data_IF_432922950607
#
_entry.id   IF_432922950607
#
_cell.length_a   1.000
_cell.length_b   1.000
_cell.length_c   1.000
_cell.angle_alpha   90.00
_cell.angle_beta   90.00
_cell.angle_gamma   90.00
#
_symmetry.space_group_name_H-M   'P 1'
#
loop_
_entity.id
_entity.type
_entity.pdbx_description
1 polymer ?
#
# COMPACT_ATOMS: atom_id res chain seq x y z
N UNK A 1 57.83 -65.06 22.38
CA UNK A 1 58.89 -63.54 22.44
C UNK A 1 57.14 -62.97 21.80
N UNK A 2 56.28 -62.94 23.12
CA UNK A 2 56.12 -61.49 23.24
C UNK A 2 55.37 -60.38 22.52
N UNK A 3 54.39 -59.89 23.07
CA UNK A 3 53.48 -58.93 23.39
C UNK A 3 52.74 -58.32 22.26
N UNK A 4 51.59 -57.63 22.33
CA UNK A 4 50.82 -56.55 23.41
C UNK A 4 49.49 -56.57 23.07
N UNK A 5 48.52 -57.18 23.39
CA UNK A 5 47.32 -56.64 23.98
C UNK A 5 46.05 -56.38 23.49
N UNK A 6 45.30 -57.47 23.36
CA UNK A 6 43.61 -57.04 23.58
C UNK A 6 43.33 -56.29 24.64
N UNK A 7 42.29 -55.23 24.13
CA UNK A 7 41.45 -54.53 25.29
C UNK A 7 41.83 -53.76 25.25
N UNK A 8 40.52 -52.61 25.14
CA UNK A 8 40.77 -51.25 24.92
C UNK A 8 39.73 -50.12 24.21
N UNK A 9 38.25 -50.19 24.74
CA UNK A 9 37.42 -49.24 24.39
C UNK A 9 37.17 -48.48 23.28
N UNK A 10 35.48 -48.92 22.98
CA UNK A 10 34.71 -48.11 22.44
C UNK A 10 34.95 -46.47 22.35
N UNK A 11 35.48 -45.55 21.55
CA UNK A 11 35.80 -44.71 21.39
C UNK A 11 36.17 -43.69 20.46
N UNK A 12 34.81 -44.07 19.05
CA UNK A 12 34.87 -44.09 17.90
C UNK A 12 34.09 -43.52 16.78
N UNK A 13 33.30 -42.44 17.80
CA UNK A 13 31.69 -41.93 17.11
C UNK A 13 31.88 -40.83 17.46
N UNK A 14 32.49 -39.95 18.27
CA UNK A 14 32.50 -38.82 18.97
C UNK A 14 33.43 -37.13 19.01
N UNK A 15 34.09 -37.73 17.60
CA UNK A 15 34.88 -36.81 17.18
C UNK A 15 35.46 -36.52 15.88
N UNK A 16 33.89 -36.32 14.92
CA UNK A 16 33.83 -35.61 13.65
C UNK A 16 32.28 -34.38 13.07
N UNK A 17 32.16 -33.73 14.54
CA UNK A 17 30.80 -32.86 14.32
C UNK A 17 30.84 -31.88 15.14
N UNK A 18 32.67 -31.13 15.58
CA UNK A 18 32.71 -29.97 15.80
C UNK A 18 34.32 -28.95 15.15
N UNK A 19 33.39 -28.42 14.27
CA UNK A 19 34.53 -27.63 13.77
C UNK A 19 33.88 -26.71 12.52
N UNK A 20 33.08 -25.68 13.15
CA UNK A 20 32.63 -24.21 12.23
C UNK A 20 32.28 -24.30 11.29
N UNK A 21 30.50 -23.58 11.39
CA UNK A 21 30.16 -22.82 10.53
C UNK A 21 28.89 -22.86 10.33
N UNK A 22 28.25 -23.41 11.72
CA UNK A 22 26.59 -23.50 11.57
C UNK A 22 26.45 -22.90 12.85
N UNK A 23 26.21 -21.53 13.12
CA UNK A 23 25.97 -20.76 13.88
C UNK A 23 24.57 -21.06 13.67
N UNK A 24 23.94 -21.92 14.95
CA UNK A 24 22.52 -21.78 14.82
C UNK A 24 22.04 -20.27 14.62
N UNK A 25 21.44 -19.59 13.63
CA UNK A 25 20.38 -18.91 13.25
C UNK A 25 19.50 -19.01 14.54
N UNK A 26 19.56 -18.08 15.42
CA UNK A 26 18.97 -17.68 17.03
C UNK A 26 17.24 -17.85 15.69
N UNK A 27 16.35 -18.01 15.78
CA UNK A 27 15.52 -18.10 14.93
C UNK A 27 14.81 -16.44 15.44
N UNK A 28 15.17 -15.26 14.96
CA UNK A 28 14.67 -14.35 15.24
C UNK A 28 13.70 -14.14 15.54
N UNK A 29 13.05 -14.14 16.38
CA UNK A 29 11.45 -13.57 16.52
C UNK A 29 10.96 -12.61 15.65
N UNK A 30 9.58 -13.26 14.64
CA UNK A 30 9.03 -12.15 13.65
C UNK A 30 8.66 -11.06 14.27
N UNK A 31 9.68 -9.67 14.17
CA UNK A 31 9.36 -8.64 14.07
C UNK A 31 8.49 -7.66 13.43
N UNK A 32 7.33 -7.10 13.81
CA UNK A 32 6.37 -6.21 13.43
C UNK A 32 7.59 -5.22 12.28
N UNK A 33 6.60 -5.38 11.02
CA UNK A 33 7.22 -4.28 10.29
C UNK A 33 7.38 -2.83 10.51
N UNK A 34 5.57 -2.74 10.84
CA UNK A 34 4.84 -1.50 11.72
C UNK A 34 4.17 -1.99 12.54
N UNK A 35 4.34 -1.54 14.05
CA UNK A 35 3.96 -1.92 15.27
C UNK A 35 2.11 -1.85 15.32
N UNK A 36 1.43 -2.37 15.58
CA UNK A 36 -0.01 -1.70 15.00
C UNK A 36 -0.49 -1.03 16.85
N UNK A 37 -0.06 -1.60 17.38
CA UNK A 37 0.18 -1.31 19.19
C UNK A 37 0.83 0.10 19.24
N UNK A 38 1.60 0.78 18.14
CA UNK A 38 2.49 1.77 18.11
C UNK A 38 2.11 2.71 16.87
N UNK A 39 0.59 3.38 16.80
CA UNK A 39 0.55 3.76 15.25
C UNK A 39 0.84 5.39 15.41
N UNK A 40 2.15 5.88 16.26
CA UNK A 40 2.89 7.56 16.10
C UNK A 40 1.59 8.31 16.23
N UNK A 41 2.49 9.74 15.92
CA UNK A 41 1.62 11.09 16.51
C UNK A 41 0.86 10.52 15.02
N UNK A 42 -0.33 11.33 15.49
CA UNK A 42 -1.71 11.81 14.62
C UNK A 42 -1.42 12.91 13.13
N UNK A 43 -0.66 14.05 13.48
CA UNK A 43 0.22 14.92 12.79
C UNK A 43 1.42 14.30 11.89
N UNK A 44 2.13 14.24 10.76
CA UNK A 44 2.98 13.88 10.05
C UNK A 44 4.00 14.78 10.84
N UNK A 45 5.12 14.25 11.29
CA UNK A 45 6.23 14.44 11.86
C UNK A 45 7.08 15.48 10.94
N UNK A 46 6.65 15.06 9.48
CA UNK A 46 7.41 16.02 9.24
C UNK A 46 6.88 15.47 7.42
N UNK A 47 6.79 16.84 5.85
CA UNK A 47 6.49 16.85 5.00
C UNK A 47 4.90 16.82 5.42
N UNK A 48 4.55 16.57 3.62
CA UNK A 48 3.19 16.92 3.77
C UNK A 48 2.39 15.34 2.89
N UNK A 49 1.50 14.97 2.86
CA UNK A 49 1.37 13.89 2.16
C UNK A 49 0.74 13.73 0.67
N UNK A 50 0.62 13.22 0.03
CA UNK A 50 0.88 13.59 -1.81
C UNK A 50 -1.20 14.15 -1.84
N UNK A 51 -1.72 13.62 -0.97
CA UNK A 51 -3.15 14.16 -0.97
C UNK A 51 -3.41 16.19 -0.72
N UNK A 52 -2.31 16.36 0.29
CA UNK A 52 -2.03 17.69 0.88
C UNK A 52 -1.29 18.62 -0.70
N UNK A 53 -0.30 17.58 -1.00
CA UNK A 53 0.57 18.38 -2.30
C UNK A 53 -0.30 18.23 -3.87
N UNK A 54 -0.89 17.56 -3.82
CA UNK A 54 -2.27 17.74 -4.98
C UNK A 54 -3.10 18.66 -4.97
N UNK A 55 -3.24 18.59 -3.48
CA UNK A 55 -4.85 19.89 -3.45
C UNK A 55 -4.13 21.15 -2.94
N UNK A 56 -3.08 21.44 -2.73
CA UNK A 56 -2.52 22.19 -2.32
C UNK A 56 -3.08 24.24 -2.68
N UNK A 57 -3.64 24.81 -2.55
CA UNK A 57 -3.82 25.94 -3.11
C UNK A 57 -2.79 26.80 -3.29
N UNK A 58 -2.50 27.66 -4.34
CA UNK A 58 -1.02 28.20 -4.53
C UNK A 58 -0.95 29.12 -3.63
N UNK A 59 -2.03 29.53 -2.53
CA UNK A 59 -1.59 30.42 -1.69
C UNK A 59 -0.62 29.49 -0.17
N UNK A 60 -0.44 28.37 -0.63
CA UNK A 60 -0.11 27.23 0.78
C UNK A 60 -0.93 27.34 2.03
N UNK A 61 -1.81 28.19 2.16
CA UNK A 61 -2.58 27.82 3.58
C UNK A 61 -3.93 27.43 3.20
N UNK A 62 -4.29 26.55 2.23
CA UNK A 62 -5.05 25.87 2.01
C UNK A 62 -5.67 24.75 1.07
N UNK A 63 -6.19 24.26 1.10
CA UNK A 63 -6.88 22.71 -0.11
C UNK A 63 -7.77 23.47 -1.17
N UNK A 64 -7.57 23.68 -2.18
CA UNK A 64 -8.23 23.42 -3.22
C UNK A 64 -9.07 22.35 -3.52
N UNK A 65 -10.07 22.22 -2.97
CA UNK A 65 -11.16 20.45 -3.19
C UNK A 65 -12.08 20.83 -4.23
N UNK A 66 -11.76 20.36 -5.78
CA UNK A 66 -12.95 20.73 -6.59
C UNK A 66 -14.29 19.89 -6.38
N UNK A 67 -15.52 20.31 -6.10
CA UNK A 67 -16.75 19.43 -6.22
C UNK A 67 -17.74 19.53 -7.66
N UNK A 68 -18.11 18.66 -8.33
CA UNK A 68 -18.67 17.34 -7.56
C UNK A 68 -17.54 16.50 -7.54
N UNK A 69 -17.78 15.16 -7.00
CA UNK A 69 -16.61 14.16 -6.70
C UNK A 69 -15.95 14.22 -8.13
N UNK A 70 -16.63 13.95 -9.08
CA UNK A 70 -16.15 13.82 -10.43
C UNK A 70 -15.35 14.81 -10.61
N UNK A 71 -14.54 16.28 -10.61
CA UNK A 71 -13.91 16.75 -11.07
C UNK A 71 -12.52 16.83 -9.96
N UNK A 72 -12.91 16.26 -8.22
CA UNK A 72 -11.92 15.60 -8.05
C UNK A 72 -11.35 14.52 -8.57
N UNK A 73 -11.71 13.59 -9.16
CA UNK A 73 -11.23 12.45 -9.81
C UNK A 73 -10.83 12.74 -11.10
N UNK A 74 -11.09 14.13 -11.81
CA UNK A 74 -10.56 14.27 -12.97
C UNK A 74 -9.31 15.12 -12.41
N UNK A 75 -9.11 15.83 -11.63
CA UNK A 75 -8.11 16.49 -10.97
C UNK A 75 -6.57 15.42 -10.56
N UNK A 76 -6.93 14.21 -10.03
CA UNK A 76 -6.15 13.33 -10.01
C UNK A 76 -5.88 12.54 -11.03
N UNK A 77 -6.88 12.52 -12.04
CA UNK A 77 -6.29 11.31 -13.45
C UNK A 77 -5.66 12.95 -14.23
N UNK A 78 -5.16 13.94 -13.96
CA UNK A 78 -4.64 15.04 -15.07
C UNK A 78 -3.23 14.78 -14.45
N UNK A 79 -2.90 13.82 -13.45
CA UNK A 79 -1.31 13.61 -12.77
C UNK A 79 -0.95 12.32 -13.52
N UNK A 80 -1.98 11.79 -14.00
CA UNK A 80 -1.70 10.07 -14.33
C UNK A 80 -1.67 10.13 -16.32
N UNK A 81 -0.54 9.00 -16.26
CA UNK A 81 -0.67 8.29 -17.61
C UNK A 81 -2.33 8.37 -18.21
N UNK A 82 -2.06 8.15 -19.60
CA UNK A 82 -3.16 7.66 -20.30
C UNK A 82 -3.53 5.59 -20.10
N UNK A 83 -4.55 5.82 -20.03
CA UNK A 83 -4.26 3.84 -19.52
C UNK A 83 -4.09 3.79 -21.35
N UNK A 84 -3.23 2.89 -21.87
CA UNK A 84 -3.26 1.79 -22.71
C UNK A 84 -4.39 1.13 -23.35
N UNK A 85 -4.73 0.76 -25.09
CA UNK A 85 -6.16 1.02 -25.50
C UNK A 85 -6.09 -0.63 -24.59
N UNK A 86 -7.92 -1.04 -24.28
CA UNK A 86 -8.14 -2.19 -23.61
C UNK A 86 -8.13 -2.71 -22.00
N UNK A 87 -6.66 -1.50 -21.45
CA UNK A 87 -6.29 -1.56 -20.31
C UNK A 87 -7.78 -1.10 -19.22
N UNK A 88 -7.42 -1.41 -18.09
CA UNK A 88 -8.06 -0.84 -17.29
C UNK A 88 -7.97 0.44 -16.90
N UNK A 89 -9.05 2.01 -16.56
CA UNK A 89 -8.78 3.32 -15.81
C UNK A 89 -7.75 3.00 -15.31
N UNK A 90 -6.66 4.08 -14.98
CA UNK A 90 -5.42 4.22 -14.31
C UNK A 90 -5.96 4.90 -13.04
N UNK A 91 -7.58 5.51 -12.65
CA UNK A 91 -8.03 5.56 -11.63
C UNK A 91 -9.03 4.40 -11.42
N UNK A 92 -8.90 3.60 -10.20
CA UNK A 92 -9.60 2.30 -9.92
C UNK A 92 -10.74 3.03 -9.17
N UNK A 93 -12.47 2.45 -9.13
CA UNK A 93 -13.16 2.97 -8.18
C UNK A 93 -14.35 2.24 -8.47
N UNK A 94 -14.44 1.81 -7.28
CA UNK A 94 -15.88 0.85 -7.26
C UNK A 94 -16.70 1.55 -6.22
N UNK A 95 -18.30 0.77 -5.91
CA UNK A 95 -19.22 1.09 -5.47
C UNK A 95 -19.23 0.27 -4.38
N UNK A 96 -19.40 0.75 -2.56
CA UNK A 96 -19.91 -0.28 -1.89
C UNK A 96 -21.04 0.07 -1.25
N UNK A 97 -22.22 -0.33 -1.34
CA UNK A 97 -23.56 0.10 -1.03
C UNK A 97 -23.74 -0.35 0.72
N UNK A 98 -22.88 -1.74 0.73
CA UNK A 98 -22.87 -2.45 1.92
C UNK A 98 -21.45 -2.76 2.79
N UNK A 99 -20.67 -1.43 2.80
CA UNK A 99 -19.53 -1.69 3.64
C UNK A 99 -19.71 -1.43 5.28
N UNK A 100 -17.91 -1.71 5.68
CA UNK A 100 -17.80 -2.21 6.67
C UNK A 100 -16.78 -0.73 7.31
N UNK A 101 -17.32 0.19 6.82
CA UNK A 101 -15.85 1.14 7.17
C UNK A 101 -16.68 2.19 8.36
N UNK A 102 -15.94 3.25 8.96
CA UNK A 102 -16.52 4.22 9.72
C UNK A 102 -17.56 4.75 9.87
N UNK A 103 -18.05 4.64 8.20
CA UNK A 103 -19.29 5.38 7.78
C UNK A 103 -20.16 4.71 6.96
N UNK A 104 -20.16 2.98 7.38
CA UNK A 104 -20.68 2.00 6.80
C UNK A 104 -22.80 2.05 7.33
N UNK A 105 -23.37 2.95 8.15
CA UNK A 105 -24.82 3.58 8.73
C UNK A 105 -24.91 5.21 7.74
N UNK A 106 -24.06 5.94 7.47
CA UNK A 106 -24.41 7.14 7.12
C UNK A 106 -25.07 7.12 5.90
N UNK A 107 -25.52 6.54 4.99
CA UNK A 107 -26.19 6.06 3.63
C UNK A 107 -27.90 5.64 4.24
N UNK A 108 -27.75 5.26 5.87
CA UNK A 108 -29.28 4.49 5.93
C UNK A 108 -30.15 5.07 5.95
N UNK A 109 -31.27 4.54 5.61
CA UNK A 109 -31.72 3.51 4.75
C UNK A 109 -31.30 2.74 3.61
N UNK A 110 -30.63 4.02 2.78
CA UNK A 110 -30.70 4.19 1.31
C UNK A 110 -29.18 3.59 0.57
N UNK A 111 -28.96 2.47 1.32
CA UNK A 111 -27.76 2.39 0.73
C UNK A 111 -27.42 2.73 -0.09
N UNK A 112 -28.22 1.97 -1.17
CA UNK A 112 -27.92 1.79 -2.65
C UNK A 112 -28.17 3.26 -3.64
N UNK A 113 -29.07 4.19 -3.11
CA UNK A 113 -29.07 5.36 -3.54
C UNK A 113 -28.14 6.09 -3.12
N UNK A 114 -27.51 5.83 -2.19
CA UNK A 114 -25.52 6.96 -1.43
C UNK A 114 -24.72 5.44 -1.30
N UNK A 115 -24.28 4.92 -2.35
CA UNK A 115 -23.03 3.77 -2.22
C UNK A 115 -21.88 4.52 -1.66
N UNK A 116 -21.13 3.94 -0.59
CA UNK A 116 -19.70 4.33 -0.60
C UNK A 116 -18.74 4.16 -1.56
N UNK A 117 -18.55 5.32 -2.47
CA UNK A 117 -17.43 5.00 -3.20
C UNK A 117 -16.03 4.19 -3.06
N UNK A 118 -15.25 3.54 -3.39
CA UNK A 118 -13.67 3.48 -3.14
C UNK A 118 -12.94 3.58 -4.31
N UNK A 119 -12.01 4.40 -3.93
CA UNK A 119 -11.25 5.04 -5.66
C UNK A 119 -9.49 4.59 -4.46
N UNK A 120 -8.85 3.69 -5.91
CA UNK A 120 -7.21 3.40 -6.10
C UNK A 120 -7.05 3.92 -7.24
N UNK A 121 -5.17 5.00 -6.62
CA UNK A 121 -4.69 5.23 -8.28
C UNK A 121 -3.55 3.61 -7.87
N UNK A 122 -4.13 3.41 -9.57
CA UNK A 122 -3.25 2.59 -10.35
C UNK A 122 -2.17 2.43 -11.71
N UNK A 123 -2.95 3.97 -11.85
CA UNK A 123 -1.80 4.58 -12.91
C UNK A 123 -0.48 4.84 -12.60
N UNK A 124 0.18 4.70 -13.62
CA UNK A 124 2.18 5.93 -13.55
C UNK A 124 1.56 7.15 -13.69
N UNK A 125 2.81 7.89 -13.27
CA UNK A 125 2.41 9.75 -13.56
C UNK A 125 2.50 9.46 -14.82
N UNK A 126 1.71 10.69 -15.36
CA UNK A 126 1.67 11.28 -16.80
C UNK A 126 3.02 12.01 -16.96
N UNK A 127 3.45 12.56 -18.10
CA UNK A 127 4.45 13.33 -18.53
C UNK A 127 4.44 14.98 -17.83
N UNK A 128 5.29 15.28 -17.01
CA UNK A 128 5.47 16.28 -16.45
C UNK A 128 4.94 16.17 -14.85
N UNK A 129 3.97 14.92 -14.62
CA UNK A 129 3.91 15.40 -12.86
C UNK A 129 4.90 14.78 -12.05
N UNK A 130 5.42 15.46 -10.84
CA UNK A 130 6.20 15.00 -10.03
C UNK A 130 5.62 14.63 -9.07
N UNK A 131 4.39 14.07 -9.69
CA UNK A 131 3.32 12.79 -7.69
C UNK A 131 3.80 11.73 -8.39
N UNK A 132 4.26 10.66 -7.29
CA UNK A 132 3.82 9.44 -7.16
C UNK A 132 2.80 8.99 -6.55
N UNK A 133 1.58 9.22 -7.26
CA UNK A 133 0.54 8.47 -7.22
C UNK A 133 -0.05 6.96 -6.68
N UNK A 134 0.66 6.29 -8.08
CA UNK A 134 0.86 4.65 -7.77
C UNK A 134 0.71 4.16 -6.63
N UNK A 135 -0.12 3.45 -6.10
CA UNK A 135 -0.06 2.21 -5.00
C UNK A 135 0.03 3.34 -3.68
N UNK A 136 -0.62 4.47 -3.67
CA UNK A 136 0.04 5.78 -2.89
C UNK A 136 -1.09 6.34 -2.45
N UNK A 137 -1.95 6.91 -3.29
CA UNK A 137 -3.10 7.74 -2.65
C UNK A 137 -5.20 6.97 -2.91
N UNK A 138 -5.55 6.73 -2.10
CA UNK A 138 -6.87 6.37 -2.17
C UNK A 138 -7.55 6.88 -1.49
N UNK A 139 -9.18 6.71 -1.82
CA UNK A 139 -10.18 8.17 -1.52
C UNK A 139 -11.43 6.95 -1.16
N UNK A 140 -11.99 7.15 0.21
CA UNK A 140 -13.67 6.62 0.22
C UNK A 140 -14.30 7.74 -0.11
N UNK A 141 -15.46 7.96 -0.52
CA UNK A 141 -16.12 8.96 -0.44
C UNK A 141 -17.87 8.44 -0.27
N UNK A 142 -18.33 9.27 1.01
CA UNK A 142 -19.53 9.00 1.12
C UNK A 142 -20.57 9.84 0.77
N UNK A 143 -21.29 10.51 0.07
CA UNK A 143 -22.32 11.82 -0.02
C UNK A 143 -23.17 11.97 1.31
N UNK A 144 -24.01 10.84 1.69
CA UNK A 144 -24.51 11.39 2.68
C UNK A 144 -24.20 12.16 3.94
N UNK A 145 -23.03 11.33 4.52
CA UNK A 145 -21.86 12.00 5.33
C UNK A 145 -21.20 13.55 4.82
N UNK A 146 -21.17 13.69 3.30
CA UNK A 146 -20.60 14.76 2.75
C UNK A 146 -19.02 14.62 3.38
N UNK A 147 -18.49 13.51 3.60
CA UNK A 147 -16.96 12.79 3.91
C UNK A 147 -16.36 12.18 2.84
N UNK A 148 -14.91 12.77 2.89
CA UNK A 148 -14.11 11.93 2.41
C UNK A 148 -13.01 11.26 3.37
N UNK A 149 -12.86 9.94 3.14
CA UNK A 149 -11.73 9.09 4.31
C UNK A 149 -10.59 9.21 3.02
N UNK A 150 -9.43 9.71 3.49
CA UNK A 150 -8.65 9.67 2.59
C UNK A 150 -7.00 9.23 3.36
N UNK A 151 -6.55 8.04 2.19
CA UNK A 151 -5.39 7.62 2.87
C UNK A 151 -3.82 7.80 1.79
N UNK A 152 -2.99 8.42 2.39
CA UNK A 152 -2.13 9.29 1.05
C UNK A 152 -1.00 8.85 1.63
N UNK A 153 0.37 8.84 1.00
CA UNK A 153 1.81 8.70 1.25
C UNK A 153 2.25 10.18 1.28
N UNK A 154 2.94 9.99 2.57
CA UNK A 154 4.23 11.02 2.47
C UNK A 154 5.34 10.59 2.48
N UNK A 155 5.79 10.77 1.33
CA UNK A 155 7.40 10.45 1.06
C UNK A 155 8.19 10.90 1.65
N UNK A 156 8.32 12.29 2.12
CA UNK A 156 9.44 12.37 3.25
C UNK A 156 9.11 12.02 5.03
N UNK A 157 7.98 11.65 5.52
CA UNK A 157 7.63 10.66 6.64
C UNK A 157 7.94 8.94 6.68
N UNK A 158 8.00 8.44 5.33
CA UNK A 158 8.03 7.74 4.45
C UNK A 158 6.66 6.28 5.35
N UNK A 159 5.45 7.38 5.27
CA UNK A 159 4.03 6.89 6.11
C UNK A 159 3.16 6.89 5.13
N UNK A 160 2.06 6.39 5.23
CA UNK A 160 0.38 6.95 5.41
C UNK A 160 0.23 7.83 5.91
N UNK A 161 -0.52 8.33 5.48
CA UNK A 161 -1.79 9.64 6.13
C UNK A 161 -2.85 9.03 5.98
N UNK A 162 -3.35 9.56 7.38
CA UNK A 162 -5.33 9.15 7.49
C UNK A 162 -5.72 10.45 7.53
N UNK A 163 -6.61 11.00 6.50
CA UNK A 163 -7.53 12.25 6.81
C UNK A 163 -8.89 12.07 6.29
N UNK A 164 -9.48 12.77 6.96
CA UNK A 164 -10.76 13.24 6.37
C UNK A 164 -11.02 14.55 5.99
N UNK A 165 -11.67 14.34 5.05
CA UNK A 165 -12.43 15.92 4.72
C UNK A 165 -13.80 15.77 5.08
N UNK A 166 -13.91 17.02 5.86
CA UNK A 166 -15.30 17.04 6.42
C UNK A 166 -16.48 18.17 5.00
N UNK A 167 -17.67 18.41 5.19
CA UNK A 167 -18.63 19.31 4.62
C UNK A 167 -18.12 19.18 2.89
N UNK A 168 -17.71 17.95 2.22
CA UNK A 168 -17.57 18.17 0.62
C UNK A 168 -19.35 17.20 0.27
N UNK A 169 -19.50 18.35 0.17
CA UNK A 169 -21.02 18.63 -0.68
C UNK A 169 -21.39 20.13 -1.60
N UNK A 170 -22.32 19.81 -2.31
CA UNK A 170 -22.56 21.27 -3.30
C UNK A 170 -23.11 22.54 -2.24
N UNK A 171 -21.99 23.72 -2.48
CA UNK A 171 -22.38 24.43 -1.55
C UNK A 171 -21.70 24.85 -0.29
N UNK A 172 -20.81 23.67 -0.16
CA UNK A 172 -20.02 23.26 1.04
C UNK A 172 -18.47 23.53 1.30
N UNK A 173 -17.96 23.96 2.30
CA UNK A 173 -16.82 24.53 2.26
C UNK A 173 -15.89 24.02 2.91
N UNK A 174 -15.06 22.48 1.94
CA UNK A 174 -14.74 21.58 2.41
C UNK A 174 -13.00 21.56 2.91
N UNK A 175 -12.77 20.87 4.39
CA UNK A 175 -11.80 21.02 5.01
C UNK A 175 -11.35 19.89 5.55
N UNK A 176 -10.09 19.42 5.25
CA UNK A 176 -8.78 18.71 5.49
C UNK A 176 -8.78 18.61 6.79
N UNK A 177 -8.83 17.41 7.72
CA UNK A 177 -8.24 16.92 8.83
C UNK A 177 -7.67 16.00 9.31
N UNK A 178 -6.54 15.59 9.45
CA UNK A 178 -5.56 14.66 10.31
C UNK A 178 -6.42 13.86 11.33
N UNK A 179 -6.95 12.27 10.43
CA UNK A 179 -7.74 11.06 11.47
C UNK A 179 -6.68 10.95 13.10
N UNK A 180 -7.16 10.62 14.04
CA UNK A 180 -6.77 9.89 14.72
C UNK A 180 -6.33 8.31 14.04
N UNK A 181 -4.81 8.61 14.61
CA UNK A 181 -4.26 6.91 14.37
C UNK A 181 -4.81 6.01 14.64
N UNK A 182 -4.96 6.20 15.94
CA UNK A 182 -5.18 5.41 17.17
C UNK A 182 -6.86 4.26 16.45
N UNK A 183 -7.34 4.99 16.35
CA UNK A 183 -8.82 4.66 15.19
C UNK A 183 -8.52 3.95 14.16
N UNK A 184 -7.42 4.76 13.33
CA UNK A 184 -7.07 4.10 11.85
C UNK A 184 -6.66 2.77 12.16
N UNK A 185 -6.06 2.15 12.99
CA UNK A 185 -4.28 1.12 13.46
C UNK A 185 -5.34 0.50 13.94
N UNK A 186 -6.45 0.31 14.34
CA UNK A 186 -7.57 -0.58 14.28
C UNK A 186 -7.96 -1.85 13.58
N UNK A 187 -8.35 -0.81 12.15
CA UNK A 187 -8.47 -1.73 10.64
C UNK A 187 -6.75 -1.69 10.00
N UNK A 188 -6.01 -0.52 10.03
CA UNK A 188 -4.98 -0.17 9.04
C UNK A 188 -3.64 -0.93 9.73
N UNK A 189 -4.00 -2.06 10.22
CA UNK A 189 -2.47 -2.75 11.37
C UNK A 189 -1.10 -2.70 10.44
N UNK A 190 -1.25 -2.29 9.66
CA UNK A 190 0.04 -2.41 8.85
C UNK A 190 0.52 -0.83 8.25
N UNK A 191 -0.15 0.38 9.30
CA UNK A 191 -0.15 1.70 8.82
C UNK A 191 -0.61 1.84 7.49
N UNK A 192 -0.90 1.40 6.57
CA UNK A 192 -1.17 1.24 5.65
C UNK A 192 -2.80 1.13 4.46
N UNK A 193 -3.33 1.35 3.38
CA UNK A 193 -4.77 1.02 2.73
C UNK A 193 -5.07 -0.28 3.07
N UNK A 194 -6.24 -0.46 3.39
CA UNK A 194 -6.93 -1.78 2.88
C UNK A 194 -8.01 -2.01 2.50
N UNK A 195 -8.44 -3.20 1.78
CA UNK A 195 -9.32 -3.53 0.84
C UNK A 195 -10.11 -5.04 1.24
N UNK A 196 -11.23 -4.59 0.70
CA UNK A 196 -11.92 -6.05 0.83
C UNK A 196 -11.38 -7.11 -0.13
N UNK A 197 -11.49 -8.35 0.63
CA UNK A 197 -10.23 -9.60 0.09
C UNK A 197 -10.94 -10.00 -0.89
N UNK A 198 -11.31 -10.82 -1.74
CA UNK A 198 -11.12 -11.67 -2.97
C UNK A 198 -12.93 -12.40 -2.50
N UNK A 199 -13.76 -12.47 -3.89
CA UNK A 199 -14.92 -12.27 -4.35
C UNK A 199 -15.70 -10.92 -3.81
N UNK A 200 -15.33 -9.95 -2.99
CA UNK A 200 -15.73 -8.71 -3.60
C UNK A 200 -17.10 -8.57 -3.47
N UNK A 201 -17.72 -9.59 -2.70
CA UNK A 201 -19.04 -9.63 -2.64
C UNK A 201 -19.97 -8.05 -2.36
N UNK A 202 -19.65 -7.29 -1.27
CA UNK A 202 -19.97 -6.01 -0.93
C UNK A 202 -19.67 -4.86 -2.23
N UNK A 203 -19.04 -5.16 -2.98
CA UNK A 203 -18.88 -3.95 -4.38
C UNK A 203 -20.11 -4.55 -5.45
N UNK A 204 -20.05 -3.72 -6.35
CA UNK A 204 -20.61 -3.63 -7.62
C UNK A 204 -20.39 -4.58 -8.53
N UNK A 205 -19.14 -5.84 -8.08
CA UNK A 205 -18.51 -6.84 -9.05
C UNK A 205 -19.40 -7.85 -9.37
N UNK A 206 -20.35 -7.69 -7.60
CA UNK A 206 -21.69 -8.78 -7.10
C UNK A 206 -22.35 -8.32 -8.01
N UNK A 207 -23.40 -9.42 -8.84
CA UNK A 207 -24.44 -9.13 -10.02
C UNK A 207 -25.55 -8.61 -9.03
N UNK A 208 -25.70 -9.47 -8.15
CA UNK A 208 -26.99 -9.23 -6.94
C UNK A 208 -26.93 -7.86 -6.86
N UNK A 209 -25.87 -6.75 -6.56
CA UNK A 209 -25.69 -5.62 -6.13
C UNK A 209 -25.01 -4.82 -7.05
N UNK A 210 -24.75 -4.82 -8.30
CA UNK A 210 -25.26 -4.67 -9.86
C UNK A 210 -26.40 -3.81 -10.03
N UNK A 211 -26.96 -5.15 -10.27
CA UNK A 211 -28.70 -5.49 -10.55
C UNK A 211 -29.39 -3.76 -9.26
N UNK A 212 -29.22 -3.90 -8.05
CA UNK A 212 -29.87 -3.61 -6.86
C UNK A 212 -29.42 -1.47 -7.64
N UNK A 213 -28.25 -1.46 -7.54
CA UNK A 213 -27.86 -0.42 -8.12
C UNK A 213 -28.40 0.38 -9.27
N UNK A 214 -28.32 -0.54 -10.20
CA UNK A 214 -29.34 -0.11 -11.52
C UNK A 214 -30.40 -0.02 -11.67
N UNK A 215 -31.17 -0.42 -10.56
CA UNK A 215 -32.28 -0.12 -10.47
C UNK A 215 -32.93 1.28 -10.04
N UNK A 216 -31.89 2.07 -9.25
CA UNK A 216 -32.32 2.95 -8.62
C UNK A 216 -32.10 4.41 -9.58
N UNK A 217 -31.87 4.05 -11.11
CA UNK A 217 -31.39 4.82 -12.08
C UNK A 217 -30.57 6.07 -12.01
N UNK A 218 -30.37 5.80 -10.92
CA UNK A 218 -28.69 7.09 -10.46
C UNK A 218 -27.31 7.37 -11.23
N UNK A 219 -27.24 8.20 -11.59
CA UNK A 219 -25.59 8.69 -12.12
C UNK A 219 -25.00 8.45 -10.53
N UNK A 220 -23.28 7.40 -10.53
CA UNK A 220 -22.80 7.16 -9.38
C UNK A 220 -21.65 7.91 -9.53
N UNK A 221 -21.17 9.10 -9.98
CA UNK A 221 -19.91 10.38 -9.63
C UNK A 221 -18.99 9.47 -10.90
N UNK A 222 -19.93 9.35 -12.10
CA UNK A 222 -18.88 8.81 -13.29
C UNK A 222 -18.34 7.14 -13.01
N UNK A 223 -18.92 6.06 -11.63
CA UNK A 223 -18.54 4.88 -11.38
C UNK A 223 -19.80 4.37 -12.38
N UNK A 224 -19.54 3.08 -13.04
CA UNK A 224 -20.82 2.91 -13.46
C UNK A 224 -21.28 1.47 -12.81
N UNK A 225 -22.35 1.23 -12.30
CA UNK A 225 -23.16 0.07 -11.47
C UNK A 225 -22.82 -1.22 -12.05
N UNK A 226 -22.76 -1.24 -13.39
CA UNK A 226 -22.12 -2.45 -13.76
C UNK A 226 -20.90 -3.07 -14.11
N UNK A 227 -20.27 -3.57 -13.47
CA UNK A 227 -19.00 -4.07 -13.28
C UNK A 227 -18.28 -5.53 -12.85
N UNK A 228 -17.57 -5.83 -14.03
CA UNK A 228 -16.91 -7.20 -13.64
C UNK A 228 -15.68 -6.59 -12.23
N UNK A 229 -14.48 -8.50 -11.80
CA UNK A 229 -14.03 -8.56 -10.84
C UNK A 229 -12.85 -7.71 -11.31
N UNK A 230 -12.58 -7.04 -12.59
CA UNK A 230 -11.13 -6.84 -12.79
C UNK A 230 -10.92 -5.45 -11.72
N UNK A 231 -11.59 -4.85 -11.54
CA UNK A 231 -11.23 -3.81 -10.57
C UNK A 231 -11.63 -3.41 -9.47
N UNK A 232 -12.04 -4.40 -8.77
CA UNK A 232 -11.75 -4.75 -7.58
C UNK A 232 -10.59 -5.63 -7.25
N UNK A 233 -10.24 -6.42 -8.14
CA UNK A 233 -8.89 -7.19 -8.08
C UNK A 233 -7.78 -6.19 -8.38
N UNK A 234 -7.47 -5.15 -9.00
CA UNK A 234 -6.93 -3.95 -9.48
C UNK A 234 -6.34 -3.35 -8.10
N UNK A 235 -7.17 -2.97 -7.61
CA UNK A 235 -7.72 -2.02 -6.16
C UNK A 235 -6.92 -3.62 -4.82
N UNK A 236 -7.87 -4.27 -4.96
CA UNK A 236 -6.84 -5.32 -4.04
C UNK A 236 -5.33 -5.65 -4.28
N UNK A 237 -4.54 -5.86 -5.10
CA UNK A 237 -3.11 -5.68 -6.36
C UNK A 237 -2.15 -4.13 -5.50
N UNK A 238 -3.26 -2.95 -5.89
CA UNK A 238 -2.45 -2.00 -5.45
C UNK A 238 -2.35 -1.65 -3.61
N UNK A 239 -3.75 -2.05 -3.18
CA UNK A 239 -3.47 -2.25 -1.48
C UNK A 239 -2.30 -2.73 -1.36
N UNK A 240 -2.15 -4.66 -1.90
CA UNK A 240 -1.05 -5.14 -1.75
C UNK A 240 0.14 -4.82 -1.68
N UNK A 241 0.43 -3.54 -2.75
CA UNK A 241 1.58 -3.46 -3.38
C UNK A 241 2.18 -2.13 -2.03
N UNK A 242 1.33 -1.31 -2.11
CA UNK A 242 0.72 -0.82 -0.65
C UNK A 242 1.52 -0.79 0.66
N UNK A 243 1.01 -2.03 1.10
CA UNK A 243 1.18 -2.63 1.99
C UNK A 243 3.12 -2.96 2.30
N UNK A 244 3.58 -3.13 0.89
CA UNK A 244 5.46 -3.59 0.84
C UNK A 244 5.99 -2.52 1.07
N UNK A 245 5.25 -1.13 0.99
CA UNK A 245 6.19 0.16 1.25
C UNK A 245 7.27 0.07 2.35
N UNK A 246 6.39 0.05 3.52
CA UNK A 246 6.92 0.05 4.90
C UNK A 246 7.92 -1.20 4.94
N UNK A 247 7.84 -2.56 4.31
CA UNK A 247 8.80 -3.27 4.39
C UNK A 247 9.84 -2.70 3.82
N UNK A 248 10.00 -2.67 2.58
CA UNK A 248 10.84 -2.15 1.62
C UNK A 248 11.96 -1.18 2.20
N UNK A 249 10.96 0.21 2.75
CA UNK A 249 11.61 0.71 3.51
C UNK A 249 12.61 0.27 4.97
N UNK A 250 11.94 -0.11 5.21
CA UNK A 250 12.81 -0.81 6.69
C UNK A 250 13.63 -1.91 6.34
N UNK A 251 13.49 -2.29 5.23
CA UNK A 251 14.93 -3.49 4.84
C UNK A 251 15.81 -2.89 3.68
N UNK A 252 15.53 -1.53 3.08
CA UNK A 252 16.30 -0.47 2.36
C UNK A 252 17.20 0.15 3.94
N UNK A 253 16.83 0.59 5.39
CA UNK A 253 17.31 1.44 5.88
C UNK A 253 18.24 0.50 6.71
N UNK A 254 18.06 -0.79 7.13
CA UNK A 254 18.36 -1.58 8.10
C UNK A 254 18.90 -2.72 7.56
N UNK A 255 18.06 -3.39 6.81
CA UNK A 255 18.82 -4.57 6.32
C UNK A 255 19.83 -5.18 5.59
N UNK A 256 20.57 -4.10 5.58
CA UNK A 256 22.29 -4.22 5.15
C UNK A 256 22.91 -4.00 5.82
N UNK A 257 23.01 -3.11 7.05
CA UNK A 257 23.46 -2.54 8.19
C UNK A 257 24.11 -1.10 7.59
N UNK A 258 25.33 -0.66 8.65
CA UNK A 258 26.04 0.25 8.35
C UNK A 258 27.09 0.17 7.67
N UNK A 259 27.74 1.42 7.51
CA UNK A 259 29.19 0.96 7.13
C UNK A 259 29.47 1.14 5.71
N UNK A 260 30.75 0.32 5.14
CA UNK A 260 31.38 0.38 3.71
C UNK A 260 30.55 -1.08 3.31
N UNK A 261 30.24 -2.51 3.94
CA UNK A 261 29.71 -3.33 3.49
C UNK A 261 28.20 -3.03 3.30
N UNK A 262 27.64 -2.17 4.03
CA UNK A 262 26.24 -1.97 4.10
C UNK A 262 26.08 -1.06 2.83
N UNK A 263 26.83 -0.22 2.68
CA UNK A 263 26.93 0.55 1.29
C UNK A 263 26.94 -0.50 0.27
N UNK A 264 27.95 -1.10 -0.09
CA UNK A 264 28.23 -1.82 -1.21
C UNK A 264 26.54 -2.96 -1.10
N UNK A 265 25.73 -3.61 -0.43
CA UNK A 265 24.65 -4.22 -0.19
C UNK A 265 23.76 -3.39 -0.97
N UNK A 266 23.86 -1.98 -0.54
CA UNK A 266 22.50 -1.00 -0.74
C UNK A 266 23.00 -1.54 -2.54
N UNK A 267 24.42 -0.93 -3.07
CA UNK A 267 24.22 -0.79 -4.08
C UNK A 267 24.22 -1.77 -5.10
N UNK A 268 24.13 -2.98 -4.53
CA UNK A 268 23.88 -4.35 -5.10
C UNK A 268 22.30 -4.61 -5.48
N UNK A 269 22.15 -3.94 -4.55
CA UNK A 269 19.81 -4.08 -4.02
C UNK A 269 19.25 -3.01 -5.35
N UNK A 270 19.88 -1.75 -5.35
CA UNK A 270 19.60 -1.15 -6.61
C UNK A 270 19.91 -1.11 -7.74
N UNK A 271 21.14 -1.91 -7.76
CA UNK A 271 21.36 -2.71 -9.02
C UNK A 271 20.45 -3.76 -9.95
N UNK A 272 20.13 -4.40 -8.26
CA UNK A 272 19.46 -5.80 -9.13
C UNK A 272 18.04 -5.58 -9.25
N UNK A 273 17.52 -3.96 -8.67
CA UNK A 273 15.98 -3.54 -8.97
C UNK A 273 16.15 -2.58 -10.28
N UNK A 274 17.23 -2.02 -10.80
CA UNK A 274 17.40 -1.37 -12.10
C UNK A 274 16.99 -2.22 -12.65
N UNK A 275 17.79 -3.73 -12.52
CA UNK A 275 17.82 -4.72 -13.58
C UNK A 275 16.60 -5.23 -13.83
N UNK A 276 15.89 -5.67 -12.91
CA UNK A 276 14.66 -5.86 -13.09
C UNK A 276 13.71 -5.17 -13.82
N UNK A 277 14.00 -3.78 -13.44
CA UNK A 277 12.85 -2.50 -13.96
C UNK A 277 13.01 -2.72 -15.76
N UNK A 278 14.46 -2.35 -15.95
CA UNK A 278 14.86 -2.22 -17.28
C UNK A 278 14.68 -3.84 -18.12
N UNK A 279 14.82 -5.46 -18.11
CA UNK A 279 14.18 -5.97 -18.17
C UNK A 279 12.90 -6.46 -18.39
N UNK A 280 11.86 -5.53 -18.32
CA UNK A 280 10.95 -5.71 -18.74
C UNK A 280 9.83 -6.95 -17.45
N UNK A 281 10.54 -6.76 -16.08
CA UNK A 281 10.03 -7.70 -14.97
C UNK A 281 10.20 -8.93 -15.31
N UNK A 282 11.68 -9.37 -16.52
CA UNK A 282 11.89 -10.55 -16.44
C UNK A 282 13.09 -10.82 -15.27
N UNK A 283 12.77 -11.64 -14.46
CA UNK A 283 14.08 -11.87 -13.61
C UNK A 283 15.61 -12.21 -14.52
N UNK A 284 16.13 -11.20 -14.75
CA UNK A 284 17.31 -11.94 -15.08
C UNK A 284 18.32 -12.66 -14.23
N UNK A 285 18.83 -13.43 -14.33
CA UNK A 285 20.00 -14.26 -12.83
C UNK A 285 20.79 -13.41 -12.03
N UNK A 286 20.71 -13.25 -11.16
CA UNK A 286 21.75 -12.55 -9.97
C UNK A 286 23.23 -12.21 -10.37
N UNK A 287 23.67 -10.79 -10.93
CA UNK A 287 25.02 -10.75 -10.89
C UNK A 287 25.73 -11.59 -9.73
N UNK A 288 27.08 -12.40 -10.19
CA UNK A 288 27.56 -13.05 -9.25
C UNK A 288 28.24 -11.99 -8.13
N UNK A 289 28.61 -10.93 -8.90
CA UNK A 289 28.94 -10.15 -7.54
C UNK A 289 28.20 -9.13 -6.34
N UNK A 290 26.70 -9.21 -7.06
CA UNK A 290 25.59 -9.35 -5.85
C UNK A 290 25.29 -10.39 -5.00
N UNK A 291 25.16 -11.43 -5.76
CA UNK A 291 25.15 -12.90 -5.26
C UNK A 291 26.19 -12.52 -3.79
N UNK A 292 27.41 -12.13 -4.02
CA UNK A 292 28.31 -12.88 -2.96
C UNK A 292 28.38 -11.48 -2.05
N UNK A 293 27.97 -10.22 -2.80
CA UNK A 293 27.85 -8.82 -1.56
C UNK A 293 26.32 -9.08 -0.68
N UNK A 294 25.71 -9.74 -1.06
CA UNK A 294 24.58 -9.64 -0.59
C UNK A 294 24.29 -11.25 0.46
N UNK A 295 25.34 -12.04 -0.01
CA UNK A 295 25.02 -13.22 1.14
C UNK A 295 26.51 -13.03 2.09
N UNK A 296 27.22 -11.75 2.25
CA UNK A 296 28.23 -11.58 2.78
C UNK A 296 27.57 -10.42 4.43
N UNK A 297 26.28 -9.43 3.88
CA UNK A 297 25.76 -8.63 4.12
C UNK A 297 24.86 -8.92 5.11
N UNK A 298 24.08 -10.16 4.46
CA UNK A 298 22.62 -10.56 4.83
C UNK A 298 22.96 -11.91 5.54
N UNK A 299 21.87 -11.76 7.54
CA UNK A 299 22.84 -12.55 8.09
C UNK A 299 21.90 -13.72 7.81
#
# INVERSE_FOLDING_TARGET
MISRWRHGLVAGVLAMRAACGAEALAAAEAAWVVDPAQPGAHLPPRGASLFDRLFAAPSGDRHELPFPFERLLARIGRELAPAAPGALPPLKAVLLPLGRSLQRTAAAPDYFGFPRVVVAVDGLPGPGSSLLLKDRLYIGYQERSAVLEVISYNEEAGRFEFQLVKDYRAGGQPRVFQANRNICFACHQNGAPIFSRALWDETNANPAIAARLKATGRHYYGVPPDRGVDVPYAIDVAVRRANRLALAQRLWREGCGDGEAGRRCRAGLWQAALRLRLGDDRRLPPDATFEEASAAAWP
#
